data_IF_060992148436
#
_entry.id   IF_060992148436
#
_cell.length_a   1.000
_cell.length_b   1.000
_cell.length_c   1.000
_cell.angle_alpha   90.00
_cell.angle_beta   90.00
_cell.angle_gamma   90.00
#
_symmetry.space_group_name_H-M   'P 1'
#
loop_
_entity.id
_entity.type
_entity.pdbx_description
1 polymer ?
#
# COMPACT_ATOMS: atom_id res chain seq x y z
N UNK A 1 0.00 -18.59 -15.12
CA UNK A 1 1.41 -17.74 -14.07
C UNK A 1 1.05 -16.77 -13.97
N UNK A 2 1.53 -15.77 -15.19
CA UNK A 2 1.68 -14.01 -15.32
C UNK A 2 0.73 -13.27 -14.48
N UNK A 3 -0.69 -13.33 -14.65
CA UNK A 3 -1.99 -13.17 -13.98
C UNK A 3 -1.88 -13.12 -12.41
N UNK A 4 -1.41 -14.22 -11.65
CA UNK A 4 -1.81 -14.38 -10.35
C UNK A 4 -0.18 -13.68 -9.92
N UNK A 5 0.91 -13.75 -10.50
CA UNK A 5 1.81 -12.74 -9.98
C UNK A 5 1.79 -10.83 -10.57
N UNK A 6 0.98 -10.79 -10.91
CA UNK A 6 0.19 -9.53 -11.22
C UNK A 6 -0.92 -9.06 -10.34
N UNK A 7 -1.48 -10.10 -9.85
CA UNK A 7 -2.41 -9.94 -8.84
C UNK A 7 -1.92 -10.25 -7.16
N UNK A 8 -1.13 -10.64 -7.07
CA UNK A 8 -0.34 -10.71 -5.74
C UNK A 8 0.71 -9.38 -5.70
N UNK A 9 0.86 -9.02 -6.81
CA UNK A 9 1.79 -7.90 -6.93
C UNK A 9 1.24 -6.36 -6.39
N UNK A 10 -0.15 -6.47 -7.10
CA UNK A 10 -0.97 -5.08 -7.19
C UNK A 10 -1.83 -4.83 -6.63
N UNK A 11 -2.71 -6.08 -6.24
CA UNK A 11 -4.02 -5.92 -5.83
C UNK A 11 -4.03 -5.24 -4.46
N UNK A 12 -3.20 -5.56 -3.01
CA UNK A 12 -2.76 -4.98 -1.84
C UNK A 12 -3.08 -3.25 -2.17
N UNK A 13 -1.84 -2.60 -3.41
CA UNK A 13 -1.36 -1.28 -3.40
C UNK A 13 -2.27 -0.87 -3.99
N UNK A 14 -2.80 -1.48 -4.96
CA UNK A 14 -4.06 -0.40 -5.43
C UNK A 14 -5.22 -0.50 -4.69
N UNK A 15 -5.86 -1.58 -4.10
CA UNK A 15 -6.90 -1.54 -2.94
C UNK A 15 -6.25 -0.28 -1.81
N UNK A 16 -5.49 -0.49 -1.22
CA UNK A 16 -4.54 0.61 -0.19
C UNK A 16 -4.48 2.02 -1.09
N UNK A 17 -4.51 2.42 -2.27
CA UNK A 17 -4.46 3.65 -2.76
C UNK A 17 -5.61 4.21 -2.98
N UNK A 18 -6.85 2.86 -3.48
CA UNK A 18 -8.27 3.33 -3.42
C UNK A 18 -8.56 3.96 -1.95
N UNK A 19 -8.52 2.79 -0.83
CA UNK A 19 -8.58 3.14 0.62
C UNK A 19 -8.63 4.57 0.86
N UNK A 20 -7.21 5.33 0.55
CA UNK A 20 -6.55 6.04 0.65
C UNK A 20 -7.22 7.43 0.04
N UNK A 21 -8.15 7.42 -1.00
CA UNK A 21 -8.63 8.30 -1.85
C UNK A 21 -10.51 8.62 -1.18
N UNK A 22 -10.46 7.33 -0.82
CA UNK A 22 -12.29 7.14 0.04
C UNK A 22 -12.22 7.51 0.98
N UNK A 23 -11.05 7.62 2.25
CA UNK A 23 -11.41 8.10 3.83
C UNK A 23 -10.76 9.58 3.27
N UNK A 24 -9.55 9.95 2.13
CA UNK A 24 -10.10 11.67 1.95
C UNK A 24 -11.14 12.22 1.70
N UNK A 25 -11.87 11.80 0.71
CA UNK A 25 -13.08 12.31 0.46
C UNK A 25 -14.00 12.09 1.31
N UNK A 26 -14.35 11.32 2.59
CA UNK A 26 -15.17 10.73 3.82
C UNK A 26 -14.49 11.75 4.38
N UNK A 27 -12.99 12.62 4.86
CA UNK A 27 -12.78 13.34 5.54
C UNK A 27 -12.96 14.77 5.00
N UNK A 28 -13.36 15.20 3.93
CA UNK A 28 -13.64 16.47 3.31
C UNK A 28 -15.39 16.60 3.66
N UNK A 29 -16.21 15.32 3.50
CA UNK A 29 -17.56 15.65 3.46
C UNK A 29 -17.72 15.69 4.95
N UNK A 30 -17.03 15.15 5.84
CA UNK A 30 -17.26 15.61 7.50
C UNK A 30 -16.75 16.68 7.57
N UNK A 31 -15.98 17.02 7.01
CA UNK A 31 -15.42 19.10 7.41
C UNK A 31 -16.44 19.70 6.51
N UNK A 32 -17.39 19.27 5.81
CA UNK A 32 -17.81 20.26 4.92
C UNK A 32 -19.62 20.55 5.53
N UNK A 33 -20.08 19.34 5.64
CA UNK A 33 -21.11 18.86 6.09
C UNK A 33 -21.41 20.07 7.48
N UNK A 34 -20.75 20.26 8.88
CA UNK A 34 -20.98 21.07 9.81
C UNK A 34 -21.16 22.67 9.22
N UNK A 35 -19.97 22.99 8.38
CA UNK A 35 -19.92 24.50 7.83
C UNK A 35 -20.86 24.41 7.02
N UNK A 36 -21.06 23.65 6.10
CA UNK A 36 -22.85 24.15 5.31
C UNK A 36 -23.97 24.45 6.14
N UNK A 37 -23.93 23.99 7.33
CA UNK A 37 -24.90 23.99 8.15
C UNK A 37 -25.32 25.58 8.64
N UNK A 38 -23.74 25.96 9.12
CA UNK A 38 -23.43 26.85 9.93
C UNK A 38 -23.44 28.26 8.98
N UNK A 39 -22.85 28.20 7.59
CA UNK A 39 -23.03 28.95 6.84
C UNK A 39 -23.63 28.40 5.73
N UNK A 40 -25.34 28.42 5.84
CA UNK A 40 -26.24 28.51 4.57
C UNK A 40 -26.25 29.34 3.36
N UNK A 41 -25.72 30.31 3.73
CA UNK A 41 -25.47 31.76 2.97
C UNK A 41 -23.88 31.13 1.96
N UNK A 42 -23.42 30.43 1.83
CA UNK A 42 -22.05 29.94 1.42
C UNK A 42 -22.39 28.90 0.27
N UNK A 43 -21.70 29.58 -0.81
CA UNK A 43 -21.92 28.98 -2.39
C UNK A 43 -21.44 27.42 -2.38
N UNK A 44 -21.99 26.60 -2.99
CA UNK A 44 -21.81 25.02 -3.25
C UNK A 44 -19.85 25.47 -3.55
N UNK A 45 -19.19 26.18 -4.38
CA UNK A 45 -18.12 26.48 -4.85
C UNK A 45 -17.50 26.90 -3.30
N UNK A 46 -17.38 27.66 -2.74
CA UNK A 46 -16.78 27.94 -1.37
C UNK A 46 -17.02 27.28 -0.35
N UNK A 47 -18.37 26.14 0.02
CA UNK A 47 -17.46 24.82 1.14
C UNK A 47 -17.19 23.93 0.13
N UNK A 48 -16.84 23.96 -1.08
CA UNK A 48 -15.75 22.84 -2.12
C UNK A 48 -14.40 23.18 -2.08
N UNK A 49 -14.16 24.50 -1.55
CA UNK A 49 -12.58 24.82 -1.54
C UNK A 49 -12.18 24.65 0.12
N UNK A 50 -13.18 24.26 0.79
CA UNK A 50 -12.77 23.54 2.27
C UNK A 50 -12.28 22.58 1.93
N UNK A 51 -10.98 21.59 2.10
CA UNK A 51 -10.69 20.60 2.11
C UNK A 51 -9.71 20.59 3.51
N UNK A 52 -9.45 19.33 3.93
CA UNK A 52 -8.61 18.86 4.75
C UNK A 52 -7.36 19.19 4.41
N UNK A 53 -7.47 19.02 3.22
CA UNK A 53 -5.43 19.34 2.64
C UNK A 53 -5.44 20.65 3.10
N UNK A 54 -6.10 21.75 2.35
CA UNK A 54 -5.94 23.55 2.72
C UNK A 54 -5.92 23.43 4.44
N UNK A 55 -6.85 23.00 4.98
CA UNK A 55 -6.88 23.48 6.59
C UNK A 55 -5.67 22.69 7.02
N UNK A 56 -5.12 21.64 6.94
CA UNK A 56 -3.91 21.43 7.77
C UNK A 56 -2.91 22.10 7.02
N UNK A 57 -2.64 22.71 6.05
CA UNK A 57 -1.69 23.51 5.60
C UNK A 57 -1.37 25.07 6.41
N UNK A 58 -2.48 24.85 7.07
CA UNK A 58 -2.53 26.54 7.75
C UNK A 58 -2.53 26.40 9.55
N UNK A 59 -2.13 24.84 9.78
CA UNK A 59 -1.19 24.55 10.97
C UNK A 59 -2.18 25.18 12.36
N UNK A 60 -3.65 25.18 11.99
CA UNK A 60 -4.87 25.14 12.93
C UNK A 60 -4.33 23.72 14.41
N UNK A 61 -3.90 24.88 15.39
CA UNK A 61 -4.25 23.65 16.22
C UNK A 61 -5.35 22.74 16.85
N UNK A 62 -6.43 23.12 16.99
CA UNK A 62 -7.92 23.02 16.80
C UNK A 62 -7.82 21.14 16.03
N UNK A 63 -7.37 21.37 14.96
CA UNK A 63 -7.31 20.46 13.40
C UNK A 63 -6.02 18.98 14.24
N UNK A 64 -5.39 19.20 14.68
CA UNK A 64 -3.76 18.58 14.75
C UNK A 64 -4.45 17.43 14.75
N UNK A 65 -5.58 16.40 15.39
CA UNK A 65 -6.06 15.44 15.44
C UNK A 65 -6.34 14.78 14.09
N UNK A 66 -7.03 15.38 13.40
CA UNK A 66 -7.40 15.26 11.79
C UNK A 66 -6.70 15.32 11.28
N UNK A 67 -5.86 16.45 11.21
CA UNK A 67 -4.52 16.40 10.73
C UNK A 67 -3.61 15.44 10.67
N UNK A 68 -3.27 14.89 11.62
CA UNK A 68 -2.30 13.67 11.72
C UNK A 68 -3.00 12.37 10.90
N UNK A 69 -4.50 12.19 11.15
CA UNK A 69 -4.90 11.41 10.38
C UNK A 69 -4.69 11.66 8.52
N UNK A 70 -5.04 12.59 8.35
CA UNK A 70 -5.02 12.69 6.99
C UNK A 70 -3.34 12.87 6.86
N UNK A 71 -2.54 13.30 7.53
CA UNK A 71 -0.93 12.62 7.16
C UNK A 71 -0.55 11.08 6.87
N UNK A 72 -1.14 10.62 7.73
CA UNK A 72 -1.23 9.23 7.96
C UNK A 72 -2.09 8.72 6.19
N UNK A 73 -3.10 8.47 5.92
CA UNK A 73 -3.69 8.47 4.31
C UNK A 73 -2.97 8.71 3.72
N UNK A 74 -2.06 9.98 3.34
CA UNK A 74 -0.97 10.57 2.42
C UNK A 74 0.28 9.56 2.90
N UNK A 75 0.83 8.78 3.78
CA UNK A 75 2.05 8.41 3.74
C UNK A 75 1.20 6.79 2.99
N UNK A 76 -0.15 6.32 3.77
CA UNK A 76 -0.22 4.98 3.05
C UNK A 76 -0.22 5.18 1.36
N UNK A 77 -0.92 6.26 0.99
CA UNK A 77 -0.55 6.87 -0.42
C UNK A 77 0.66 6.70 -1.23
N UNK A 78 1.60 7.34 -0.76
CA UNK A 78 2.79 7.20 -1.24
C UNK A 78 3.48 5.90 -1.10
N UNK A 79 3.41 5.62 0.36
CA UNK A 79 3.88 3.81 0.21
C UNK A 79 2.80 2.62 -1.10
N UNK A 80 1.58 3.08 -1.02
CA UNK A 80 1.19 2.10 -2.08
C UNK A 80 1.64 2.52 -3.50
N UNK A 81 1.67 4.02 -4.26
CA UNK A 81 2.47 4.47 -5.25
C UNK A 81 3.66 3.84 -5.30
N UNK A 82 4.64 4.01 -4.14
CA UNK A 82 5.77 3.18 -4.20
C UNK A 82 5.77 1.56 -4.90
N UNK A 83 5.00 1.09 -3.78
CA UNK A 83 4.75 -0.85 -4.10
C UNK A 83 4.75 -0.67 -5.45
N UNK A 84 3.49 0.01 -5.95
CA UNK A 84 2.97 -0.13 -7.40
C UNK A 84 3.91 0.12 -8.72
N UNK A 85 4.72 1.22 -8.49
CA UNK A 85 6.24 1.58 -9.11
C UNK A 85 7.55 0.04 -9.01
N UNK A 86 7.19 -0.11 -7.41
CA UNK A 86 8.53 -1.54 -7.61
C UNK A 86 8.17 -2.10 -8.41
N UNK A 87 6.41 -2.81 -8.27
CA UNK A 87 5.96 -3.64 -9.21
C UNK A 87 5.86 -3.99 -10.53
N UNK A 88 5.62 -2.36 -11.03
CA UNK A 88 6.18 -2.51 -12.26
C UNK A 88 7.38 -2.24 -13.13
N UNK A 89 8.69 -1.95 -11.72
CA UNK A 89 10.07 -2.04 -12.37
C UNK A 89 10.31 -3.81 -12.36
N UNK A 90 9.74 -4.41 -11.63
CA UNK A 90 10.17 -5.91 -11.31
C UNK A 90 9.39 -6.72 -12.63
N UNK A 91 8.22 -6.11 -13.12
CA UNK A 91 7.63 -6.91 -14.12
C UNK A 91 8.63 -6.50 -15.19
N UNK A 92 9.07 -4.88 -15.65
CA UNK A 92 9.45 -4.61 -16.58
C UNK A 92 11.16 -5.22 -16.69
N UNK A 93 12.11 -5.06 -15.86
CA UNK A 93 12.95 -6.71 -15.13
C UNK A 93 12.86 -8.12 -16.16
N UNK A 94 11.72 -8.60 -15.62
CA UNK A 94 11.60 -9.96 -15.49
C UNK A 94 11.53 -10.09 -17.44
N UNK A 95 10.83 -8.96 -18.12
CA UNK A 95 10.48 -8.90 -19.37
C UNK A 95 11.82 -9.13 -19.87
N UNK A 96 12.58 -7.89 -19.66
CA UNK A 96 13.93 -7.79 -20.26
C UNK A 96 15.25 -8.96 -19.64
N UNK A 97 14.66 -9.74 -18.59
CA UNK A 97 15.30 -10.79 -18.87
C UNK A 97 14.93 -11.59 -19.64
N UNK A 98 13.65 -11.97 -20.10
CA UNK A 98 13.60 -13.01 -21.42
C UNK A 98 13.87 -12.87 -22.41
N UNK A 99 14.62 -10.88 -23.02
CA UNK A 99 15.19 -11.55 -24.22
C UNK A 99 16.56 -11.18 -23.85
N UNK A 100 17.28 -11.55 -22.55
CA UNK A 100 18.96 -11.55 -22.76
C UNK A 100 19.10 -13.32 -23.06
N UNK A 101 20.47 -13.35 -23.91
CA UNK A 101 21.11 -14.53 -23.80
C UNK A 101 21.13 -15.91 -22.65
N UNK A 102 20.98 -16.55 -22.95
CA UNK A 102 21.06 -17.69 -21.61
C UNK A 102 22.32 -17.49 -20.81
N UNK A 103 23.76 -17.44 -21.44
CA UNK A 103 24.59 -17.16 -20.65
C UNK A 103 24.72 -16.00 -19.57
N UNK A 104 24.38 -14.49 -20.46
CA UNK A 104 24.12 -13.20 -19.12
C UNK A 104 23.21 -13.52 -18.77
N UNK A 105 21.94 -14.18 -18.72
CA UNK A 105 20.68 -14.91 -17.83
C UNK A 105 21.41 -15.20 -16.48
N UNK A 106 22.22 -16.43 -17.13
CA UNK A 106 22.63 -17.36 -15.67
C UNK A 106 23.33 -16.23 -14.61
N UNK A 107 24.25 -15.59 -15.04
CA UNK A 107 24.98 -14.77 -13.98
C UNK A 107 23.79 -13.64 -14.05
N UNK A 108 22.96 -13.02 -14.26
CA UNK A 108 22.02 -11.74 -14.13
C UNK A 108 21.13 -12.58 -13.13
N UNK A 109 20.80 -13.71 -13.21
CA UNK A 109 19.69 -14.74 -12.36
C UNK A 109 20.55 -14.56 -10.73
N UNK A 110 21.67 -15.00 -10.99
CA UNK A 110 22.48 -15.55 -9.72
C UNK A 110 23.06 -14.63 -8.79
N UNK A 111 22.78 -13.55 -9.48
CA UNK A 111 23.55 -11.69 -8.52
C UNK A 111 22.33 -11.34 -7.80
N UNK A 112 21.17 -11.40 -8.44
CA UNK A 112 20.15 -11.06 -8.46
C UNK A 112 19.05 -12.23 -7.43
N UNK A 113 19.81 -13.29 -7.59
CA UNK A 113 19.20 -14.32 -6.50
C UNK A 113 19.39 -13.94 -4.98
N UNK A 114 21.06 -13.18 -4.66
CA UNK A 114 21.56 -13.09 -3.45
C UNK A 114 20.94 -11.79 -3.06
N UNK A 115 20.49 -10.79 -3.85
CA UNK A 115 19.30 -9.60 -3.56
C UNK A 115 18.18 -9.68 -3.47
N UNK A 116 17.45 -10.90 -3.72
CA UNK A 116 16.28 -10.93 -4.01
C UNK A 116 15.49 -11.28 -2.28
N UNK A 117 16.08 -11.99 -1.71
CA UNK A 117 15.74 -12.56 -0.36
C UNK A 117 15.23 -11.27 0.17
N UNK A 118 16.01 -10.30 0.87
CA UNK A 118 15.85 -9.00 1.57
C UNK A 118 14.94 -8.01 0.58
N UNK A 119 15.12 -8.31 -0.69
CA UNK A 119 14.16 -7.48 -0.92
C UNK A 119 12.83 -7.74 -1.16
N UNK A 120 12.70 -9.08 -1.23
CA UNK A 120 11.33 -9.48 -0.83
C UNK A 120 10.87 -9.81 0.33
N UNK A 121 11.43 -9.82 1.28
CA UNK A 121 10.81 -9.85 2.74
C UNK A 121 10.58 -7.86 3.07
N UNK A 122 11.77 -6.95 2.53
CA UNK A 122 10.83 -5.67 2.77
C UNK A 122 9.96 -5.35 2.02
N UNK A 123 9.66 -6.08 0.23
CA UNK A 123 8.75 -5.90 0.05
C UNK A 123 7.13 -6.42 0.60
N UNK A 124 7.75 -7.44 1.13
CA UNK A 124 6.54 -8.25 2.07
C UNK A 124 5.86 -7.27 3.01
N UNK A 125 6.81 -7.32 4.00
CA UNK A 125 6.78 -6.17 5.08
C UNK A 125 5.85 -4.75 4.66
N UNK A 126 6.09 -4.55 3.67
CA UNK A 126 5.61 -3.46 3.33
C UNK A 126 3.91 -3.54 2.79
N UNK A 127 3.71 -4.71 2.36
CA UNK A 127 2.65 -4.90 1.60
C UNK A 127 1.36 -5.14 2.77
N UNK A 128 2.05 -6.20 3.78
CA UNK A 128 1.23 -5.78 5.01
C UNK A 128 1.32 -5.05 5.73
N UNK A 129 2.17 -4.27 6.15
CA UNK A 129 1.85 -3.02 6.57
C UNK A 129 0.95 -1.89 6.16
N UNK A 130 0.84 -1.76 4.72
CA UNK A 130 -0.44 -1.07 4.04
C UNK A 130 -1.69 -1.86 4.14
N UNK A 131 -1.56 -2.96 4.32
CA UNK A 131 -2.92 -3.67 4.12
C UNK A 131 -3.51 -3.73 5.74
N UNK A 132 -3.08 -3.81 6.42
CA UNK A 132 -3.42 -3.73 7.88
C UNK A 132 -3.24 -1.97 7.93
N UNK A 133 -2.65 -1.27 7.71
CA UNK A 133 -2.71 0.33 8.16
C UNK A 133 -4.18 0.86 7.16
N UNK A 134 -4.51 0.64 6.01
CA UNK A 134 -5.55 0.53 5.30
C UNK A 134 -6.97 -0.12 5.87
N UNK A 135 -6.96 -1.21 6.82
CA UNK A 135 -8.01 -1.97 6.71
C UNK A 135 -8.16 -0.85 8.54
N UNK A 136 -7.17 -0.59 8.95
CA UNK A 136 -7.50 -0.11 11.00
C UNK A 136 -8.31 1.04 10.27
N UNK A 137 -8.05 2.02 9.21
CA UNK A 137 -8.60 2.98 9.11
C UNK A 137 -9.74 3.11 7.98
N UNK A 138 -10.14 1.98 7.42
CA UNK A 138 -11.28 1.55 7.16
C UNK A 138 -12.60 1.60 8.41
N UNK A 139 -12.05 0.37 9.40
CA UNK A 139 -12.42 0.32 10.67
C UNK A 139 -12.84 1.68 11.27
N UNK A 140 -12.27 2.62 11.51
CA UNK A 140 -11.88 3.49 12.35
C UNK A 140 -13.44 4.31 11.45
N UNK A 141 -12.94 4.05 10.26
CA UNK A 141 -14.03 5.18 9.87
C UNK A 141 -15.80 4.89 9.41
N UNK A 142 -15.76 3.39 9.21
CA UNK A 142 -17.10 2.96 9.42
C UNK A 142 -17.69 2.71 10.59
N UNK A 143 -17.03 2.10 11.45
CA UNK A 143 -17.52 1.54 13.13
C UNK A 143 -16.73 2.57 13.94
N UNK A 144 -16.22 3.74 13.82
CA UNK A 144 -16.17 4.47 14.70
C UNK A 144 -14.68 3.69 16.04
N UNK A 145 -14.87 2.25 15.70
CA UNK A 145 -13.56 1.91 16.35
C UNK A 145 -12.86 0.68 15.56
N UNK A 146 -11.47 0.47 16.03
CA UNK A 146 -10.49 0.05 15.43
C UNK A 146 -10.88 -2.26 15.60
N UNK A 147 -11.80 -2.42 15.05
CA UNK A 147 -11.66 -4.02 14.89
C UNK A 147 -10.68 -4.66 15.28
N UNK A 148 -10.02 -5.19 16.64
CA UNK A 148 -8.92 -6.08 16.56
C UNK A 148 -8.87 -7.44 15.80
N UNK A 149 -9.84 -7.80 15.58
CA UNK A 149 -10.50 -8.80 15.10
C UNK A 149 -9.76 -8.61 13.59
N UNK A 150 -9.94 -7.61 12.62
CA UNK A 150 -10.05 -7.67 11.41
C UNK A 150 -8.38 -7.38 11.33
N UNK A 151 -7.40 -6.66 11.99
CA UNK A 151 -6.38 -6.71 12.11
C UNK A 151 -5.43 -7.62 12.58
N UNK A 152 -5.76 -8.74 13.03
CA UNK A 152 -5.27 -9.79 13.84
C UNK A 152 -5.59 -10.76 12.54
N UNK A 153 -6.58 -10.81 11.55
CA UNK A 153 -6.64 -11.65 10.59
C UNK A 153 -5.88 -11.55 9.17
N UNK A 154 -5.94 -10.09 9.65
CA UNK A 154 -4.98 -9.73 7.99
C UNK A 154 -3.41 -9.84 8.82
N UNK A 155 -3.05 -9.82 9.65
CA UNK A 155 -2.11 -10.10 10.34
C UNK A 155 -1.16 -11.62 10.11
N UNK A 156 -2.39 -12.72 10.25
CA UNK A 156 -2.41 -13.96 10.21
C UNK A 156 -1.99 -14.52 8.87
N UNK A 157 -3.60 -13.56 7.77
CA UNK A 157 -2.97 -14.02 6.07
C UNK A 157 -1.72 -13.67 6.22
N UNK A 158 -1.36 -12.33 6.46
CA UNK A 158 0.18 -11.74 5.97
C UNK A 158 1.23 -13.40 6.22
N UNK A 159 1.10 -13.19 7.82
CA UNK A 159 2.07 -14.59 7.78
C UNK A 159 1.90 -15.67 7.82
N UNK A 160 1.55 -16.16 7.20
CA UNK A 160 0.79 -17.64 6.22
C UNK A 160 1.44 -17.42 5.00
N UNK A 161 0.96 -15.90 4.60
CA UNK A 161 1.81 -15.91 2.93
C UNK A 161 3.29 -15.53 3.35
N UNK A 162 3.98 -14.79 4.12
CA UNK A 162 4.97 -15.00 3.99
C UNK A 162 5.67 -16.55 4.36
N UNK A 163 5.07 -17.06 5.52
CA UNK A 163 5.85 -18.90 5.45
C UNK A 163 6.10 -19.52 3.94
N UNK A 164 4.53 -18.85 3.30
CA UNK A 164 4.88 -19.71 1.68
C UNK A 164 5.39 -19.54 0.89
N UNK A 165 6.01 -18.09 1.18
CA UNK A 165 6.85 -17.46 0.13
C UNK A 165 8.19 -17.63 0.04
N UNK A 166 8.23 -17.75 1.78
CA UNK A 166 9.92 -18.18 2.56
C UNK A 166 9.68 -19.32 1.85
N UNK A 167 9.55 -20.37 1.93
CA UNK A 167 9.53 -22.25 1.53
C UNK A 167 9.56 -22.31 0.08
N UNK A 168 8.99 -21.09 -1.01
CA UNK A 168 9.75 -20.74 -2.46
C UNK A 168 10.29 -20.74 -2.60
N UNK A 169 10.86 -19.82 -2.05
CA UNK A 169 12.14 -19.17 -2.30
C UNK A 169 13.23 -20.04 -2.31
N UNK A 170 13.12 -21.02 -0.45
CA UNK A 170 13.91 -21.87 0.06
C UNK A 170 14.34 -22.86 -0.77
N UNK A 171 13.09 -23.35 -1.77
CA UNK A 171 13.30 -24.53 -2.29
C UNK A 171 14.24 -23.88 -3.58
N UNK A 172 13.39 -23.20 -4.18
CA UNK A 172 14.72 -22.15 -5.69
C UNK A 172 15.68 -21.80 -5.22
N UNK A 173 16.37 -22.09 -4.12
CA UNK A 173 17.63 -21.61 -3.58
C UNK A 173 18.23 -22.53 -3.33
N UNK A 174 17.83 -24.07 -3.00
CA UNK A 174 18.24 -25.57 -2.89
C UNK A 174 18.91 -26.36 -4.48
N UNK A 175 17.86 -25.47 -5.18
CA UNK A 175 17.50 -26.21 -6.78
C UNK A 175 18.75 -25.33 -7.31
N UNK A 176 18.89 -23.70 -7.22
CA UNK A 176 19.69 -23.44 -7.85
C UNK A 176 21.40 -23.63 -7.05
N UNK A 177 21.81 -24.07 -5.73
CA UNK A 177 22.60 -24.61 -5.15
C UNK A 177 23.14 -25.95 -5.40
N UNK A 178 22.43 -26.89 -6.11
CA UNK A 178 22.68 -28.08 -6.90
C UNK A 178 22.71 -27.93 -8.20
N UNK A 179 22.45 -27.16 -8.78
CA UNK A 179 23.13 -26.90 -10.00
C UNK A 179 24.70 -26.31 -10.61
N UNK A 180 25.06 -25.82 -9.90
CA UNK A 180 26.54 -25.74 -9.77
C UNK A 180 27.08 -26.71 -8.87
#
# INVERSE_FOLDING_TARGET
MRARLFVCLFLVPVLALAVSFSLEALLNARLRAPITRMHPEATSAEIQRVSVRNLCAKKIPQLRGICGTYRNIKWIRYAASGFIAAGIFAIWSLLAAQRAEDERRRRISAIMARLRVPALWAYWLGHSALAIGSLHYLAVAFFDRPEPAVIAISLLASLSGAGLMARSVSGAMKEAFRAD
#
